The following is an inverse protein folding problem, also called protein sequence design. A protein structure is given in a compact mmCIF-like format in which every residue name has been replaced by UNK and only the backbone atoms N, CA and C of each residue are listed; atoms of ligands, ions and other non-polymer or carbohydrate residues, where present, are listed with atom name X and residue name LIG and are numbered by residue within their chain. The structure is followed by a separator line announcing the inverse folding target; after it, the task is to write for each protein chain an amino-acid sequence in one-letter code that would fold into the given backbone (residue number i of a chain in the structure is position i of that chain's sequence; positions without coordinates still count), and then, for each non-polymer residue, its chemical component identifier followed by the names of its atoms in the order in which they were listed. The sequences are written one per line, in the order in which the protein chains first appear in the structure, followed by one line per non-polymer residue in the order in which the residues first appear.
data_IF_183305483060
#
_entry.id   IF_183305483060
#
_cell.length_a   1.000
_cell.length_b   1.000
_cell.length_c   1.000
_cell.angle_alpha   90.00
_cell.angle_beta   90.00
_cell.angle_gamma   90.00
#
_symmetry.space_group_name_H-M   'P 1'
#
loop_
_entity.id
_entity.type
_entity.pdbx_description
1 polymer ?
#
# COMPACT_ATOMS: atom_id res chain seq x y z
N UNK A 1 3.01 3.23 -18.42
CA UNK A 1 4.20 2.83 -18.87
C UNK A 1 4.81 1.87 -17.76
N UNK A 2 5.41 0.63 -17.87
CA UNK A 2 6.52 0.71 -16.89
C UNK A 2 7.66 0.64 -17.27
N UNK A 3 8.79 1.18 -16.74
CA UNK A 3 10.50 1.43 -17.43
C UNK A 3 10.67 -0.24 -17.20
N UNK A 4 11.79 -0.77 -18.03
CA UNK A 4 12.06 -1.12 -18.13
C UNK A 4 13.72 -0.88 -17.02
N UNK A 5 14.18 -1.96 -16.27
CA UNK A 5 15.22 -1.84 -15.29
C UNK A 5 16.86 -1.34 -16.11
N UNK A 6 17.00 -1.98 -17.46
CA UNK A 6 18.11 -2.00 -18.04
C UNK A 6 18.03 -0.46 -18.24
N UNK A 7 16.69 0.55 -18.42
CA UNK A 7 16.80 1.85 -18.66
C UNK A 7 17.01 2.70 -17.59
N UNK A 8 16.54 2.61 -16.58
CA UNK A 8 16.73 3.58 -15.57
C UNK A 8 17.71 2.95 -14.56
N UNK A 9 18.13 1.62 -14.56
CA UNK A 9 19.30 1.11 -13.52
C UNK A 9 20.47 1.92 -12.86
N UNK A 10 20.73 2.89 -14.19
CA UNK A 10 21.78 3.54 -13.67
C UNK A 10 21.86 4.82 -12.46
N UNK A 11 20.23 4.95 -12.42
CA UNK A 11 19.71 5.90 -11.39
C UNK A 11 20.12 7.48 -11.90
N UNK A 12 19.84 8.03 -10.74
CA UNK A 12 20.16 9.41 -10.46
C UNK A 12 19.17 10.23 -11.80
N UNK A 13 20.22 11.10 -13.02
CA UNK A 13 19.62 11.54 -14.55
C UNK A 13 18.72 10.54 -15.25
N UNK A 14 19.67 9.13 -15.12
CA UNK A 14 19.65 8.67 -16.19
C UNK A 14 17.63 8.29 -15.92
N UNK A 15 16.92 7.85 -14.81
CA UNK A 15 15.86 7.68 -14.62
C UNK A 15 15.02 9.00 -14.85
N UNK A 16 15.46 9.89 -14.49
CA UNK A 16 15.12 11.53 -14.73
C UNK A 16 14.42 11.83 -16.01
N UNK A 17 15.34 11.71 -16.75
CA UNK A 17 15.32 11.88 -18.17
C UNK A 17 14.85 11.30 -18.88
N UNK A 18 14.68 9.87 -18.78
CA UNK A 18 13.74 8.68 -19.36
C UNK A 18 12.68 9.30 -19.19
N UNK A 19 12.17 9.41 -17.86
CA UNK A 19 10.77 9.40 -17.43
C UNK A 19 10.55 10.41 -18.35
N UNK A 20 11.31 11.49 -18.13
CA UNK A 20 10.25 12.93 -18.84
C UNK A 20 10.34 12.94 -20.33
N UNK A 21 11.35 12.06 -20.98
CA UNK A 21 11.19 11.68 -23.00
C UNK A 21 10.18 11.31 -22.63
N UNK A 22 9.62 9.77 -21.75
CA UNK A 22 8.22 9.40 -22.32
C UNK A 22 7.35 9.77 -21.73
N UNK A 23 6.99 10.52 -21.10
CA UNK A 23 6.14 11.38 -20.77
C UNK A 23 5.44 12.75 -21.80
N UNK A 24 6.75 12.86 -22.38
CA UNK A 24 6.70 14.03 -23.46
C UNK A 24 5.93 13.54 -24.53
N UNK A 25 6.76 12.62 -24.80
CA UNK A 25 6.13 11.42 -26.22
C UNK A 25 4.99 10.82 -26.19
N UNK A 26 4.76 10.52 -24.62
CA UNK A 26 2.97 10.30 -24.14
C UNK A 26 2.13 11.41 -24.59
N UNK A 27 2.34 12.32 -24.31
CA UNK A 27 1.45 13.78 -24.52
C UNK A 27 1.33 14.49 -25.63
N UNK A 28 2.67 14.09 -26.65
CA UNK A 28 2.61 14.41 -27.94
C UNK A 28 1.63 13.39 -28.92
N UNK A 29 1.91 12.05 -28.69
CA UNK A 29 0.61 11.02 -29.03
C UNK A 29 -0.56 10.61 -29.05
N UNK A 30 -0.68 11.47 -27.37
CA UNK A 30 -2.17 11.11 -26.95
C UNK A 30 -3.04 13.05 -26.89
N UNK A 31 -2.01 13.63 -27.32
CA UNK A 31 -2.64 15.09 -26.62
C UNK A 31 -3.37 15.28 -25.98
N UNK A 32 -3.73 16.00 -25.24
CA UNK A 32 -4.60 16.72 -24.15
C UNK A 32 -5.62 15.95 -23.11
N UNK A 33 -5.96 14.61 -24.21
CA UNK A 33 -7.14 13.56 -23.96
C UNK A 33 -7.07 12.59 -22.50
N UNK A 34 -5.63 12.75 -22.33
CA UNK A 34 -5.26 11.60 -22.12
C UNK A 34 -3.97 11.81 -20.77
N UNK A 35 -4.29 11.63 -19.07
CA UNK A 35 -2.95 11.99 -18.49
C UNK A 35 -2.22 10.24 -18.86
N UNK A 36 -0.73 10.81 -18.49
CA UNK A 36 0.10 9.85 -18.68
C UNK A 36 0.33 9.34 -17.57
N UNK A 37 0.37 7.61 -17.36
CA UNK A 37 0.56 7.07 -16.46
C UNK A 37 1.26 5.93 -16.70
N UNK A 38 2.92 6.30 -15.53
CA UNK A 38 3.99 5.66 -15.46
C UNK A 38 4.15 5.29 -14.44
N UNK A 39 4.82 3.69 -14.16
CA UNK A 39 5.20 2.91 -13.06
C UNK A 39 6.75 2.67 -13.26
N UNK A 40 7.66 3.39 -12.67
CA UNK A 40 9.23 3.02 -12.65
C UNK A 40 9.43 2.93 -11.15
N UNK A 41 11.00 2.71 -11.36
CA UNK A 41 11.94 2.66 -9.76
C UNK A 41 12.94 3.69 -10.18
N UNK A 42 13.98 3.21 -8.88
CA UNK A 42 15.29 3.77 -9.34
C UNK A 42 14.88 5.53 -9.29
N UNK A 43 14.71 6.06 -9.31
CA UNK A 43 14.06 7.53 -9.01
C UNK A 43 14.99 8.63 -8.42
N UNK A 44 14.82 10.26 -9.07
CA UNK A 44 15.33 10.83 -8.07
C UNK A 44 14.48 12.00 -7.94
N UNK A 45 14.92 13.03 -7.04
CA UNK A 45 14.02 14.34 -6.72
C UNK A 45 13.65 14.70 -8.20
N UNK A 46 11.69 14.69 -8.07
CA UNK A 46 11.27 14.92 -9.28
C UNK A 46 10.67 13.93 -10.07
N UNK A 47 11.12 12.85 -9.41
CA UNK A 47 10.22 11.37 -10.21
C UNK A 47 8.63 11.36 -10.24
N UNK A 48 8.39 11.79 -9.25
CA UNK A 48 6.75 11.73 -8.57
C UNK A 48 6.07 12.72 -10.04
N UNK A 49 6.58 13.53 -10.38
CA UNK A 49 6.10 14.55 -11.80
C UNK A 49 5.70 13.91 -13.11
N UNK A 50 6.33 12.35 -12.93
CA UNK A 50 6.25 11.67 -14.24
C UNK A 50 5.22 10.23 -13.80
N UNK A 51 5.67 9.90 -12.76
CA UNK A 51 5.11 8.27 -12.76
C UNK A 51 5.49 8.17 -10.98
N UNK A 52 4.79 6.96 -10.52
CA UNK A 52 4.52 6.17 -9.94
C UNK A 52 5.81 5.19 -9.40
N UNK A 53 6.10 4.69 -8.16
CA UNK A 53 6.62 3.60 -8.33
C UNK A 53 6.27 2.48 -7.62
N UNK A 54 7.03 0.99 -8.25
CA UNK A 54 7.29 0.24 -7.29
C UNK A 54 8.47 -0.75 -6.76
N UNK A 55 8.44 -1.46 -6.02
CA UNK A 55 9.25 -1.24 -4.75
C UNK A 55 10.60 -2.52 -5.52
N UNK A 56 9.99 -2.73 -6.75
CA UNK A 56 11.68 -4.08 -7.34
C UNK A 56 10.58 -5.37 -6.96
N UNK A 57 11.52 -6.82 -7.30
CA UNK A 57 11.30 -7.64 -7.21
C UNK A 57 11.88 -8.24 -5.29
N UNK A 58 10.84 -8.78 -5.18
CA UNK A 58 10.84 -9.81 -3.79
C UNK A 58 10.24 -11.00 -3.95
N UNK A 59 10.50 -11.64 -2.95
CA UNK A 59 9.43 -13.04 -2.59
C UNK A 59 8.58 -13.03 -1.57
N UNK A 60 7.32 -13.20 -2.11
CA UNK A 60 6.56 -13.37 -0.87
C UNK A 60 6.02 -14.82 -0.65
N UNK A 61 4.79 -15.10 -0.27
CA UNK A 61 4.35 -16.07 0.10
C UNK A 61 4.94 -16.18 1.86
N UNK A 62 5.61 -14.95 1.93
CA UNK A 62 6.04 -14.89 3.48
C UNK A 62 5.39 -13.56 4.33
N UNK A 63 5.62 -14.09 5.36
CA UNK A 63 5.05 -12.34 6.33
C UNK A 63 6.19 -11.67 6.48
N UNK A 64 7.36 -11.65 5.95
CA UNK A 64 8.27 -10.48 5.78
C UNK A 64 7.54 -9.27 4.69
N UNK A 65 7.43 -10.15 3.69
CA UNK A 65 6.86 -9.76 2.06
C UNK A 65 5.52 -8.87 2.71
N UNK A 66 5.17 -8.79 3.98
CA UNK A 66 4.14 -7.19 4.59
C UNK A 66 4.80 -6.59 5.23
N UNK A 67 5.11 -6.82 6.17
CA UNK A 67 6.54 -6.55 7.45
C UNK A 67 6.93 -5.20 6.86
N UNK A 68 7.74 -5.45 5.92
CA UNK A 68 8.50 -4.53 5.62
C UNK A 68 7.95 -3.39 4.43
N UNK A 69 7.05 -3.58 3.86
CA UNK A 69 6.62 -3.38 2.71
C UNK A 69 5.56 -2.33 3.73
N UNK A 70 5.17 -1.87 4.62
CA UNK A 70 3.74 -1.27 5.44
C UNK A 70 5.05 -0.13 5.58
N UNK A 71 6.52 0.19 6.26
CA UNK A 71 7.08 1.10 6.66
C UNK A 71 7.66 1.90 5.14
N UNK A 72 7.90 0.82 4.02
CA UNK A 72 8.55 1.43 2.93
C UNK A 72 7.51 2.52 2.07
N UNK A 73 5.69 2.03 2.27
CA UNK A 73 4.99 2.47 1.35
C UNK A 73 4.92 3.91 2.09
N UNK A 74 5.23 3.75 3.66
CA UNK A 74 4.85 5.26 4.80
C UNK A 74 6.24 6.24 4.24
N UNK A 75 7.42 5.87 4.18
CA UNK A 75 8.38 6.20 4.08
C UNK A 75 8.36 6.82 2.74
N UNK A 76 7.96 5.98 1.87
CA UNK A 76 8.11 6.81 0.07
C UNK A 76 6.79 8.31 -0.06
N UNK A 77 5.56 7.71 0.78
CA UNK A 77 5.15 8.96 0.76
C UNK A 77 5.50 10.31 1.48
N UNK A 78 6.22 9.94 2.42
CA UNK A 78 6.80 11.06 3.15
C UNK A 78 7.97 11.87 2.52
N UNK A 79 8.66 11.10 1.48
CA UNK A 79 9.34 11.28 0.24
C UNK A 79 8.75 12.01 -0.79
N UNK A 80 8.01 13.04 -0.49
CA UNK A 80 6.81 13.73 -1.80
C UNK A 80 6.51 12.11 -3.08
N UNK A 81 6.30 11.15 -2.66
CA UNK A 81 6.02 10.47 -4.13
C UNK A 81 4.94 9.77 -3.33
N UNK A 82 3.42 9.87 -4.06
CA UNK A 82 2.25 9.26 -3.51
C UNK A 82 1.81 8.16 -4.02
N UNK A 83 1.99 7.93 -5.58
CA UNK A 83 2.29 6.76 -5.68
C UNK A 83 2.73 5.52 -5.73
N UNK A 84 2.43 5.06 -4.78
CA UNK A 84 3.63 3.98 -4.47
C UNK A 84 3.14 2.54 -4.43
N UNK A 85 3.22 1.45 -4.94
CA UNK A 85 3.01 -0.46 -4.87
C UNK A 85 4.16 -0.89 -4.70
N UNK A 86 3.75 -2.27 -5.21
CA UNK A 86 4.49 -3.23 -5.00
C UNK A 86 3.83 -4.41 -5.72
N UNK A 87 4.20 -5.34 -5.83
CA UNK A 87 3.97 -6.48 -6.29
C UNK A 87 2.80 -7.73 -5.46
N UNK A 88 1.45 -7.87 -5.55
CA UNK A 88 0.93 -9.01 -5.00
C UNK A 88 1.31 -10.59 -4.62
N UNK A 89 1.52 -10.47 -3.42
CA UNK A 89 2.24 -11.81 -2.42
C UNK A 89 3.51 -11.69 -3.86
N UNK A 90 4.29 -10.96 -4.23
CA UNK A 90 5.87 -10.95 -4.61
C UNK A 90 5.71 -11.18 -6.25
N UNK A 91 6.74 -11.18 -6.78
CA UNK A 91 6.57 -11.42 -8.06
C UNK A 91 8.04 -13.17 -7.76
N UNK A 92 8.41 -13.40 -7.28
CA UNK A 92 8.51 -14.76 -6.60
C UNK A 92 8.22 -15.31 -5.67
N UNK A 93 7.99 -16.53 -5.34
CA UNK A 93 7.39 -17.39 -4.31
C UNK A 93 6.29 -17.53 -4.33
N UNK A 94 5.69 -17.38 -2.96
CA UNK A 94 3.83 -17.85 -2.83
C UNK A 94 3.83 -19.11 -2.69
N UNK A 95 2.62 -19.99 -2.90
CA UNK A 95 1.96 -20.72 -2.21
C UNK A 95 1.61 -20.79 -0.33
N UNK A 96 1.51 -19.82 -0.29
CA UNK A 96 0.69 -19.45 1.21
C UNK A 96 -0.92 -18.49 1.06
N UNK A 97 -1.83 -19.02 1.26
CA UNK A 97 -3.02 -18.57 0.85
C UNK A 97 -3.69 -17.65 1.81
N UNK A 98 -2.48 -17.79 2.78
CA UNK A 98 -3.09 -16.80 4.17
C UNK A 98 -1.74 -15.68 3.87
N UNK A 99 -0.75 -15.73 3.60
CA UNK A 99 -0.27 -14.65 3.46
C UNK A 99 -0.95 -13.43 2.31
N UNK A 100 -1.08 -14.58 1.29
CA UNK A 100 -2.00 -13.87 0.21
C UNK A 100 -3.19 -13.18 0.29
N UNK A 101 -3.77 -13.85 1.17
CA UNK A 101 -5.40 -12.86 1.53
C UNK A 101 -5.04 -11.73 1.93
N UNK A 102 -3.53 -11.63 3.32
CA UNK A 102 -3.38 -10.79 4.09
C UNK A 102 -2.62 -9.71 3.47
N UNK A 103 -2.26 -9.90 2.07
CA UNK A 103 -1.20 -8.95 1.61
C UNK A 103 -2.52 -8.13 0.44
N UNK A 104 -3.73 -8.73 -0.19
CA UNK A 104 -4.70 -7.99 -0.86
C UNK A 104 -5.28 -7.69 0.06
N UNK A 105 -5.67 -7.63 1.74
CA UNK A 105 -6.20 -7.03 2.53
C UNK A 105 -5.63 -5.85 2.56
N UNK A 106 -4.69 -5.67 2.60
CA UNK A 106 -3.90 -4.26 3.52
C UNK A 106 -3.99 -3.04 2.02
N UNK A 107 -3.23 -3.98 0.72
CA UNK A 107 -3.29 -3.07 -0.39
C UNK A 107 -4.52 -2.68 -0.96
N UNK A 108 -5.72 -3.21 -0.47
CA UNK A 108 -6.90 -2.27 -0.85
C UNK A 108 -7.05 -1.04 -0.31
N UNK A 109 -6.20 -0.60 0.69
CA UNK A 109 -6.01 0.90 1.21
C UNK A 109 -4.45 1.10 0.35
N UNK A 110 -3.88 0.84 -0.55
CA UNK A 110 -2.72 1.59 -1.35
C UNK A 110 -3.34 1.90 -2.61
N UNK A 111 -2.23 3.08 -3.41
CA UNK A 111 -2.50 3.56 -4.32
C UNK A 111 -2.29 2.28 -5.72
N UNK A 112 -1.32 1.78 -5.71
CA UNK A 112 -0.31 1.00 -6.74
C UNK A 112 -0.97 -0.74 -6.52
N UNK A 113 -1.55 -1.72 -7.36
CA UNK A 113 -1.29 -2.83 -7.14
C UNK A 113 -1.25 -3.88 -8.49
N UNK A 114 0.21 -4.50 -8.32
CA UNK A 114 0.64 -4.89 -9.55
C UNK A 114 0.77 -6.46 -9.38
N UNK A 115 -0.49 -7.34 -10.07
CA UNK A 115 0.12 -8.75 -10.16
C UNK A 115 1.12 -9.36 -11.01
N UNK A 116 2.08 -9.38 -10.64
CA UNK A 116 3.15 -9.53 -11.42
C UNK A 116 4.07 -10.83 -11.94
N UNK A 117 2.61 -11.76 -12.60
CA UNK A 117 3.30 -13.07 -13.01
C UNK A 117 4.62 -13.38 -13.59
N UNK A 118 4.37 -14.86 -13.83
CA UNK A 118 5.14 -15.47 -14.92
C UNK A 118 7.02 -16.10 -13.88
N UNK A 119 6.60 -15.96 -12.52
CA UNK A 119 8.30 -16.25 -11.93
C UNK A 119 7.62 -16.78 -10.65
N UNK A 120 7.03 -16.83 -10.45
CA UNK A 120 6.15 -17.45 -9.11
C UNK A 120 6.14 -19.04 -8.63
N UNK A 121 5.94 -19.16 -7.42
CA UNK A 121 5.55 -21.00 -7.41
C UNK A 121 4.27 -20.91 -7.52
N UNK A 122 3.56 -20.44 -8.09
CA UNK A 122 1.80 -20.41 -8.45
C UNK A 122 1.61 -19.58 -9.13
N UNK A 123 0.79 -18.71 -10.30
CA UNK A 123 0.34 -17.78 -11.02
C UNK A 123 0.29 -16.69 -9.85
N UNK A 124 0.64 -15.46 -9.96
CA UNK A 124 0.14 -14.12 -9.63
C UNK A 124 -1.17 -13.58 -10.03
N UNK A 125 -1.97 -14.17 -9.29
CA UNK A 125 -3.48 -13.50 -9.69
C UNK A 125 -4.51 -13.73 -8.55
N UNK A 126 -5.52 -12.74 -8.80
CA UNK A 126 -5.96 -12.74 -7.00
C UNK A 126 -6.84 -14.00 -7.03
N UNK A 127 -7.06 -15.04 -8.09
CA UNK A 127 -7.69 -16.40 -8.13
C UNK A 127 -6.70 -17.82 -8.01
N UNK A 128 -5.37 -17.53 -7.47
CA UNK A 128 -4.68 -18.19 -7.21
C UNK A 128 -4.72 -19.89 -6.54
N UNK A 129 -5.41 -19.51 -5.44
CA UNK A 129 -5.69 -20.22 -4.49
C UNK A 129 -7.11 -21.17 -4.44
N UNK A 130 -7.34 -21.37 -3.00
CA UNK A 130 -9.24 -21.45 -3.03
C UNK A 130 -9.83 -20.71 -3.20
N UNK A 131 -11.28 -21.37 -3.45
CA UNK A 131 -12.53 -20.60 -3.43
C UNK A 131 -12.45 -19.54 -2.29
N UNK A 132 -11.55 -19.73 -0.78
CA UNK A 132 -12.48 -18.75 -0.38
C UNK A 132 -11.19 -17.77 0.16
N UNK A 133 -10.30 -18.05 -0.26
CA UNK A 133 -9.33 -17.27 -0.59
C UNK A 133 -9.31 -15.77 -1.69
N UNK A 134 -9.64 -16.97 -2.87
CA UNK A 134 -10.18 -15.89 -4.10
C UNK A 134 -11.26 -15.09 -3.18
N UNK A 135 -12.61 -15.45 -2.46
CA UNK A 135 -13.72 -14.38 -2.18
C UNK A 135 -13.33 -13.60 -1.65
N UNK A 136 -12.23 -13.47 -0.23
CA UNK A 136 -11.82 -12.74 0.13
C UNK A 136 -10.77 -11.40 -0.52
N UNK A 137 -9.86 -11.75 -1.80
CA UNK A 137 -9.07 -11.32 -2.19
C UNK A 137 -10.25 -10.17 -2.82
N UNK A 138 -11.16 -10.84 -3.59
CA UNK A 138 -12.46 -10.75 -4.27
C UNK A 138 -13.42 -8.90 -3.75
N UNK A 139 -13.80 -9.32 -2.33
CA UNK A 139 -14.08 -8.81 -1.67
C UNK A 139 -13.41 -7.74 -1.32
N UNK A 140 -11.91 -7.55 -0.91
CA UNK A 140 -11.12 -6.36 -0.87
C UNK A 140 -10.99 -5.18 -1.67
N UNK A 141 -11.04 -6.23 -3.42
CA UNK A 141 -10.71 -5.54 -4.32
C UNK A 141 -12.27 -4.87 -4.65
N UNK A 142 -13.07 -5.31 -4.37
CA UNK A 142 -14.65 -4.37 -4.73
C UNK A 142 -14.49 -3.33 -3.41
N UNK A 143 -13.94 -4.03 -2.55
CA UNK A 143 -13.78 -2.54 -1.27
C UNK A 143 -13.14 -1.11 -1.82
N UNK A 144 -11.75 -1.41 -2.85
CA UNK A 144 -11.52 -0.40 -3.01
C UNK A 144 -12.09 0.34 -4.53
N UNK A 145 -12.77 -0.72 -5.17
CA UNK A 145 -13.71 -0.11 -5.80
C UNK A 145 -14.41 1.24 -5.61
N UNK A 146 -15.54 0.43 -4.64
CA UNK A 146 -16.56 1.16 -4.20
C UNK A 146 -16.16 2.25 -3.19
N UNK A 147 -14.52 2.17 -2.76
CA UNK A 147 -13.80 3.69 -2.64
C UNK A 147 -13.12 4.75 -3.51
N UNK A 148 -13.50 4.07 -4.75
CA UNK A 148 -12.86 5.37 -6.20
C UNK A 148 -13.07 6.36 -5.50
N UNK A 149 -14.57 7.11 -5.56
CA UNK A 149 -14.78 8.20 -4.99
C UNK A 149 -13.41 9.39 -3.53
N UNK A 150 -13.44 8.51 -2.77
CA UNK A 150 -12.88 8.84 -1.82
C UNK A 150 -11.01 8.61 -1.87
N UNK A 151 -10.55 7.78 -2.77
CA UNK A 151 -9.57 7.26 -3.28
C UNK A 151 -8.67 8.55 -4.64
N UNK A 152 -10.04 9.09 -4.82
CA UNK A 152 -9.06 9.90 -5.71
C UNK A 152 -9.54 11.09 -5.49
N UNK A 153 -10.19 11.69 -4.38
CA UNK A 153 -10.51 12.49 -3.21
C UNK A 153 -8.91 12.65 -2.52
N UNK A 154 -8.43 11.92 -2.23
CA UNK A 154 -6.99 11.29 -1.98
C UNK A 154 -6.06 11.71 -2.69
N UNK A 155 -6.19 11.24 -3.80
CA UNK A 155 -4.97 11.42 -4.79
C UNK A 155 -4.78 12.95 -5.15
N UNK A 156 -6.08 13.50 -5.27
CA UNK A 156 -6.35 15.19 -5.29
C UNK A 156 -5.29 15.71 -4.17
N UNK A 157 -6.12 15.49 -3.23
CA UNK A 157 -5.01 16.05 -2.07
C UNK A 157 -3.33 16.22 -2.14
N UNK A 158 -2.75 14.62 -2.59
CA UNK A 158 -1.89 15.00 -2.67
C UNK A 158 -0.98 15.47 -3.96
N UNK A 159 -1.88 15.65 -4.94
CA UNK A 159 -1.56 16.86 -5.90
C UNK A 159 -1.60 18.65 -5.37
N UNK A 160 -2.23 18.88 -4.58
CA UNK A 160 -3.05 20.30 -4.39
C UNK A 160 -2.28 20.62 -2.82
N UNK A 161 -2.32 19.71 -1.95
CA UNK A 161 -2.13 19.94 -0.68
C UNK A 161 -0.67 18.97 0.07
N UNK A 162 -0.29 18.32 -0.86
CA UNK A 162 1.15 18.09 -1.16
C UNK A 162 0.96 16.52 0.13
N UNK A 163 -0.57 15.94 0.75
CA UNK A 163 -0.62 14.98 2.06
C UNK A 163 -0.33 13.95 1.25
N UNK A 164 0.39 13.00 1.16
CA UNK A 164 0.36 11.77 0.49
C UNK A 164 -0.87 10.82 0.32
N UNK A 165 -1.23 9.71 0.18
CA UNK A 165 -2.31 8.82 -0.18
C UNK A 165 -2.33 8.12 1.49
N UNK A 166 -0.75 7.28 1.73
CA UNK A 166 -0.47 6.70 2.58
C UNK A 166 0.42 7.51 3.32
N UNK A 167 0.03 7.41 4.88
CA UNK A 167 0.24 8.74 5.95
C UNK A 167 0.83 7.83 7.07
N UNK A 168 2.28 8.77 7.66
CA UNK A 168 2.41 8.12 8.60
C UNK A 168 1.57 9.32 9.86
N UNK A 169 1.34 8.57 10.59
CA UNK A 169 0.24 8.95 11.75
C UNK A 169 0.58 10.52 12.13
N UNK A 170 1.45 10.97 12.01
CA UNK A 170 2.22 12.47 12.55
C UNK A 170 1.76 13.16 11.50
N UNK A 171 1.34 12.85 9.88
CA UNK A 171 1.51 14.25 9.24
C UNK A 171 -0.31 14.61 9.77
N UNK A 172 -0.83 14.08 10.49
CA UNK A 172 -2.54 14.38 10.48
C UNK A 172 -2.36 14.64 12.63
N UNK A 173 -1.62 13.81 13.31
CA UNK A 173 -1.49 14.14 14.51
C UNK A 173 0.01 14.33 15.06
N UNK A 174 0.48 15.88 14.48
CA UNK A 174 1.43 16.50 14.94
C UNK A 174 2.16 16.41 16.08
N UNK A 175 1.29 16.94 16.97
CA UNK A 175 1.16 16.90 18.55
C UNK A 175 1.20 15.85 19.54
N UNK A 176 0.87 14.64 18.59
CA UNK A 176 1.59 13.52 20.03
C UNK A 176 2.92 13.20 19.71
N UNK A 177 3.64 12.95 20.68
CA UNK A 177 4.91 12.38 20.26
C UNK A 177 4.94 10.81 20.06
N UNK A 178 4.23 9.85 20.29
CA UNK A 178 3.67 8.78 19.93
C UNK A 178 3.38 8.43 18.47
N UNK A 179 2.88 9.13 17.61
CA UNK A 179 3.11 9.49 16.49
C UNK A 179 4.04 9.68 15.72
N UNK A 180 5.19 9.66 15.86
CA UNK A 180 6.96 9.47 15.58
C UNK A 180 7.41 8.52 15.87
N UNK A 181 6.99 7.31 16.89
CA UNK A 181 7.78 6.48 17.45
C UNK A 181 7.64 5.23 16.58
N UNK A 182 8.40 4.13 16.62
CA UNK A 182 7.92 2.84 15.88
C UNK A 182 6.85 2.32 16.52
N UNK A 183 6.47 2.64 17.40
CA UNK A 183 4.71 1.88 18.05
C UNK A 183 4.17 2.09 16.62
N UNK A 184 3.93 3.18 15.73
CA UNK A 184 3.05 3.27 14.96
C UNK A 184 3.39 3.01 13.39
N UNK A 185 4.91 1.71 13.34
CA UNK A 185 5.87 1.66 12.09
C UNK A 185 4.77 0.83 11.27
N UNK A 186 3.88 -0.18 11.50
CA UNK A 186 3.01 -0.67 10.82
C UNK A 186 1.40 -0.55 11.02
N UNK A 187 1.09 0.73 10.90
CA UNK A 187 -0.05 1.44 10.71
C UNK A 187 0.36 3.17 10.21
N UNK A 188 -0.90 2.46 9.13
CA UNK A 188 -0.99 4.50 8.92
C UNK A 188 -2.38 4.77 8.19
N UNK A 189 -2.31 6.02 7.96
CA UNK A 189 -3.67 6.74 7.79
C UNK A 189 -4.02 6.43 5.96
N UNK A 190 -4.98 5.91 5.51
CA UNK A 190 -4.88 5.81 4.06
C UNK A 190 -6.28 7.43 3.91
N UNK A 191 -5.52 8.13 3.64
CA UNK A 191 -6.35 9.60 3.33
C UNK A 191 -6.62 10.16 4.51
N UNK A 192 -7.78 10.93 4.95
CA UNK A 192 -8.47 11.58 6.22
C UNK A 192 -9.08 10.41 7.35
N UNK A 193 -9.90 9.34 6.76
CA UNK A 193 -10.44 8.80 7.44
C UNK A 193 -10.62 7.44 7.79
N UNK A 194 -9.80 6.87 7.22
CA UNK A 194 -9.02 5.38 7.84
C UNK A 194 -7.42 4.97 8.41
N UNK A 195 -7.98 4.51 9.25
CA UNK A 195 -6.76 3.84 10.12
C UNK A 195 -6.45 2.97 9.68
N UNK A 196 -5.56 1.87 9.23
CA UNK A 196 -5.29 0.87 8.24
C UNK A 196 -3.83 0.37 9.40
N UNK A 197 -4.42 -1.03 10.41
CA UNK A 197 -2.75 -1.63 10.91
C UNK A 197 -3.30 -2.93 9.97
N UNK A 198 -2.02 -3.42 9.45
CA UNK A 198 -2.49 -4.52 8.63
C UNK A 198 -1.83 -5.70 9.40
N UNK A 199 -2.17 -7.10 9.21
CA UNK A 199 -1.39 -8.39 10.14
C UNK A 199 -0.36 -8.57 9.11
N UNK A 200 0.63 -8.16 9.43
CA UNK A 200 2.24 -8.35 9.09
C UNK A 200 3.17 -9.90 9.89
N UNK A 201 2.39 -10.44 10.59
CA UNK A 201 3.21 -11.57 11.03
C UNK A 201 2.11 -12.47 11.85
N UNK A 202 2.39 -13.84 11.40
CA UNK A 202 1.95 -14.92 12.69
C UNK A 202 2.17 -14.09 14.25
N UNK A 203 0.93 -14.39 14.74
CA UNK A 203 1.26 -13.91 15.92
C UNK A 203 0.78 -15.21 17.14
N UNK A 204 -0.64 -15.57 16.58
CA UNK A 204 -1.01 -16.43 17.09
C UNK A 204 -2.29 -17.04 15.93
N UNK A 205 -1.78 -17.40 14.39
CA UNK A 205 -2.80 -17.79 13.90
C UNK A 205 -2.85 -19.19 13.93
N UNK A 206 -4.46 -19.67 13.46
CA UNK A 206 -4.83 -21.14 13.48
C UNK A 206 -4.59 -21.13 12.38
N UNK A 207 -4.91 -22.81 11.97
CA UNK A 207 -5.15 -23.62 10.53
C UNK A 207 -5.90 -22.80 9.64
N UNK A 208 -6.91 -21.89 10.31
CA UNK A 208 -7.95 -21.22 9.06
C UNK A 208 -7.44 -19.59 8.86
N UNK A 209 -6.32 -19.41 9.37
CA UNK A 209 -5.39 -18.48 9.27
C UNK A 209 -6.17 -16.89 10.21
N UNK A 210 -7.29 -17.69 10.66
CA UNK A 210 -7.72 -16.57 12.09
C UNK A 210 -6.25 -16.18 12.82
N UNK A 211 -5.74 -14.62 13.96
CA UNK A 211 -4.90 -14.38 14.02
C UNK A 211 -5.10 -13.23 14.96
N UNK A 212 -4.27 -12.51 15.64
CA UNK A 212 -4.12 -11.54 16.44
C UNK A 212 -3.50 -10.45 16.27
N UNK A 213 -3.61 -8.94 15.80
CA UNK A 213 -2.71 -7.90 15.95
C UNK A 213 -2.37 -7.35 17.41
N UNK A 214 -1.28 -7.28 17.20
CA UNK A 214 -0.87 -6.68 18.83
C UNK A 214 -0.66 -4.98 18.85
N UNK A 215 -0.94 -3.88 19.47
CA UNK A 215 0.24 -3.00 18.67
C UNK A 215 -0.85 -2.24 18.16
N UNK A 216 -1.93 -2.05 18.04
CA UNK A 216 -2.61 -0.95 17.38
C UNK A 216 -2.91 0.45 17.92
N UNK A 217 -2.20 1.58 17.62
CA UNK A 217 -2.22 2.79 18.37
C UNK A 217 -3.24 3.53 17.46
N UNK A 218 -4.47 3.95 18.52
CA UNK A 218 -5.75 4.68 18.00
C UNK A 218 -4.97 6.03 18.86
N UNK A 219 -5.04 7.25 17.63
CA UNK A 219 -4.68 8.09 18.11
C UNK A 219 -5.74 9.18 18.69
N UNK A 220 -5.68 10.20 19.23
CA UNK A 220 -6.35 11.10 19.95
C UNK A 220 -7.15 10.85 21.08
N UNK A 221 -7.29 10.96 22.12
CA UNK A 221 -8.00 10.21 23.16
C UNK A 221 -9.13 10.64 23.31
N UNK A 222 -10.00 12.37 22.19
CA UNK A 222 -11.36 12.65 22.38
C UNK A 222 -11.86 12.22 21.41
N UNK A 223 -10.76 11.35 20.42
CA UNK A 223 -11.46 10.74 19.40
C UNK A 223 -12.41 9.47 19.47
N UNK A 224 -13.15 8.98 18.62
CA UNK A 224 -13.94 7.88 18.59
C UNK A 224 -13.54 7.23 17.22
N UNK A 225 -12.74 5.78 17.16
CA UNK A 225 -12.93 4.85 16.35
C UNK A 225 -13.00 3.85 15.95
N UNK A 226 -13.78 3.60 14.70
CA UNK A 226 -14.91 2.73 14.58
C UNK A 226 -14.46 1.33 13.65
N UNK A 227 -14.52 0.27 14.01
CA UNK A 227 -13.81 -0.92 13.66
C UNK A 227 -15.19 -0.56 12.21
N UNK A 228 -14.38 -0.36 11.28
CA UNK A 228 -15.42 -0.52 9.76
C UNK A 228 -15.97 -1.96 9.38
N UNK A 229 -15.61 -2.83 10.30
CA UNK A 229 -16.80 -4.65 9.78
C UNK A 229 -17.96 -4.16 10.59
N UNK A 230 -17.42 -4.43 11.76
CA UNK A 230 -18.35 -4.54 12.94
C UNK A 230 -19.30 -3.81 13.53
N UNK A 231 -18.45 -1.78 13.51
CA UNK A 231 -19.33 -1.00 13.60
C UNK A 231 -18.65 -0.26 15.63
N UNK A 232 -17.75 -1.36 16.00
CA UNK A 232 -17.10 -1.38 16.81
C UNK A 232 -16.78 -0.70 17.57
N UNK A 233 -17.04 0.74 18.66
CA UNK A 233 -16.74 1.75 18.71
C UNK A 233 -15.35 1.67 19.91
N UNK A 234 -14.18 2.31 19.35
CA UNK A 234 -12.83 2.22 20.60
C UNK A 234 -12.21 3.29 20.76
N UNK A 235 -12.43 4.18 21.97
CA UNK A 235 -11.93 5.99 22.15
C UNK A 235 -10.13 5.80 21.85
N UNK A 236 -9.64 6.54 20.74
CA UNK A 236 -8.44 7.07 20.96
C UNK A 236 -7.77 7.56 22.21
N UNK A 237 -6.50 7.18 21.84
CA UNK A 237 -5.54 7.84 23.19
C UNK A 237 -4.90 6.37 23.96
N UNK A 238 -5.56 5.00 22.88
CA UNK A 238 -4.67 4.00 23.43
C UNK A 238 -4.09 2.98 22.66
N UNK A 239 -3.33 1.98 23.08
CA UNK A 239 -2.95 0.97 22.08
C UNK A 239 -3.56 -0.03 22.06
N UNK A 240 -4.53 -1.37 21.41
CA UNK A 240 -5.32 -2.16 21.70
C UNK A 240 -3.92 -3.27 21.51
N UNK A 241 -4.22 -4.16 21.94
CA UNK A 241 -3.22 -5.65 22.23
C UNK A 241 -4.97 -6.99 22.10
N UNK A 242 -4.20 -7.81 21.76
CA UNK A 242 -4.93 -9.28 21.12
C UNK A 242 -5.84 -8.70 20.59
N UNK A 243 -5.87 -7.89 19.44
CA UNK A 243 -7.43 -7.85 18.46
C UNK A 243 -7.23 -8.63 17.48
N UNK A 244 -8.59 -9.60 17.82
CA UNK A 244 -8.88 -10.55 16.51
C UNK A 244 -9.00 -10.41 15.40
N UNK A 245 -8.49 -10.77 14.42
CA UNK A 245 -8.29 -10.42 13.43
C UNK A 245 -8.21 -11.93 12.33
N UNK A 246 -9.79 -11.94 12.06
CA UNK A 246 -10.32 -13.37 11.84
C UNK A 246 -9.62 -13.27 10.03
N UNK A 247 -9.90 -14.10 9.10
CA UNK A 247 -9.28 -14.19 7.87
C UNK A 247 -10.36 -13.58 6.83
#
# INVERSE_FOLDING_TARGET
MKTDVAWVGDGYSFGLDGLEKADNIMKKVKGDDLRPFGITLDGWAGTQRYAGIWTGDQTGGQWEYIRFHIPTYIGTGLSGQPYVGSDMDGIFGGGNSIVNARDFQWKAFTPIQLNMDGWGSNPKTPFSFDQHTTDINRAYTKQKTMLMPYNYTASAQSVFDGKPMVRGLFLDYPNMPEAYMDLVKYEYLWGDNFLVAPIYQNTASDDQGNDVRNGIYLPDKDQVWIDYCTGKEYRGGQVLNNFEAPL
#
